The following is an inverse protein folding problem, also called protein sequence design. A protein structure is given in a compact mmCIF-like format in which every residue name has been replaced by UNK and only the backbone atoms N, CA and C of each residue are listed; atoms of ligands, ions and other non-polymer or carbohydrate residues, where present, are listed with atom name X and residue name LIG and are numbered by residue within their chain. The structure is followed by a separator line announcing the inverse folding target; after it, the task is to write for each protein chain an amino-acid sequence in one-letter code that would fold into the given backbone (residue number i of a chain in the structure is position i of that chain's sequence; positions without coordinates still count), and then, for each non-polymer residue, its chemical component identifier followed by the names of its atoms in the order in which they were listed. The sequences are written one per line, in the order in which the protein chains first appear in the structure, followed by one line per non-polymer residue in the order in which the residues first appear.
data_IF_867792760122
#
_entry.id   IF_867792760122
#
_cell.length_a   1.000
_cell.length_b   1.000
_cell.length_c   1.000
_cell.angle_alpha   90.00
_cell.angle_beta   90.00
_cell.angle_gamma   90.00
#
_symmetry.space_group_name_H-M   'P 1'
#
loop_
_entity.id
_entity.type
_entity.pdbx_description
1 polymer ?
#
# COMPACT_ATOMS: atom_id res chain seq x y z
N UNK A 1 2.80 21.19 -5.19
CA UNK A 1 1.63 21.43 -5.99
C UNK A 1 0.51 20.42 -5.74
N UNK A 2 0.30 20.01 -4.30
CA UNK A 2 -0.36 18.82 -3.81
C UNK A 2 -1.05 19.61 -2.77
N UNK A 3 -1.80 20.80 -2.61
CA UNK A 3 -2.75 21.67 -2.19
C UNK A 3 -3.98 22.22 -3.07
N UNK A 4 -3.57 21.92 -4.25
CA UNK A 4 -4.70 22.49 -5.60
C UNK A 4 -5.97 21.38 -5.42
N UNK A 5 -6.93 22.21 -4.79
CA UNK A 5 -8.16 21.24 -5.17
C UNK A 5 -8.42 20.31 -6.78
N UNK A 6 -8.08 21.01 -7.80
CA UNK A 6 -8.10 20.56 -8.61
C UNK A 6 -7.24 19.32 -8.50
N UNK A 7 -5.85 19.12 -8.36
CA UNK A 7 -5.04 17.79 -8.47
C UNK A 7 -5.82 17.14 -7.47
N UNK A 8 -6.49 16.94 -6.03
CA UNK A 8 -7.28 16.25 -5.16
C UNK A 8 -8.41 15.73 -5.83
N UNK A 9 -8.91 16.62 -7.36
CA UNK A 9 -10.02 15.65 -7.56
C UNK A 9 -9.59 14.95 -8.41
N UNK A 10 -8.78 15.33 -9.48
CA UNK A 10 -7.77 14.39 -10.46
C UNK A 10 -7.94 13.08 -9.68
N UNK A 11 -6.93 13.04 -9.26
CA UNK A 11 -6.08 11.51 -7.86
C UNK A 11 -7.83 10.81 -7.37
N UNK A 12 -9.12 11.81 -6.88
CA UNK A 12 -9.93 10.90 -6.52
C UNK A 12 -10.14 10.41 -8.01
N UNK A 13 -10.81 10.72 -8.79
CA UNK A 13 -11.56 10.05 -9.91
C UNK A 13 -10.60 8.92 -10.67
N UNK A 14 -9.22 9.01 -10.46
CA UNK A 14 -8.36 8.15 -11.13
C UNK A 14 -8.34 6.53 -10.08
N UNK A 15 -8.46 7.59 -8.44
CA UNK A 15 -8.71 5.86 -7.33
C UNK A 15 -10.36 5.30 -8.05
N UNK A 16 -11.27 6.17 -7.98
CA UNK A 16 -12.73 5.91 -8.20
C UNK A 16 -12.43 4.65 -9.15
N UNK A 17 -11.68 4.94 -10.58
CA UNK A 17 -11.74 4.35 -11.58
C UNK A 17 -11.30 2.48 -10.94
N UNK A 18 -10.19 3.09 -10.43
CA UNK A 18 -9.36 1.52 -10.33
C UNK A 18 -10.56 0.75 -9.31
N UNK A 19 -11.07 1.74 -8.05
CA UNK A 19 -12.11 1.39 -7.27
C UNK A 19 -13.10 0.17 -8.09
N UNK A 20 -13.40 1.06 -9.18
CA UNK A 20 -14.35 0.28 -10.01
C UNK A 20 -13.86 -1.22 -10.95
N UNK A 21 -13.11 -0.85 -11.45
CA UNK A 21 -12.34 -2.16 -11.96
C UNK A 21 -11.88 -3.77 -10.78
N UNK A 22 -11.30 -3.12 -9.77
CA UNK A 22 -10.71 -3.86 -8.65
C UNK A 22 -12.55 -4.69 -8.20
N UNK A 23 -13.52 -4.14 -8.13
CA UNK A 23 -15.15 -4.62 -7.98
C UNK A 23 -15.43 -5.45 -8.92
N UNK A 24 -15.31 -4.51 -9.97
CA UNK A 24 -15.35 -5.85 -11.26
C UNK A 24 -14.85 -7.59 -11.27
N UNK A 25 -13.14 -7.10 -10.61
CA UNK A 25 -12.43 -8.24 -10.58
C UNK A 25 -12.75 -9.36 -9.05
N UNK A 26 -13.38 -8.75 -8.06
CA UNK A 26 -14.15 -8.79 -6.93
C UNK A 26 -15.69 -9.86 -7.81
N UNK A 27 -16.60 -9.30 -8.32
CA UNK A 27 -17.91 -9.86 -9.12
C UNK A 27 -16.82 -11.02 -9.89
N UNK A 28 -16.12 -11.65 -10.58
CA UNK A 28 -15.51 -12.74 -11.16
C UNK A 28 -15.51 -13.58 -9.87
N UNK A 29 -14.83 -13.68 -8.65
CA UNK A 29 -14.56 -14.29 -7.85
C UNK A 29 -15.88 -15.31 -7.52
N UNK A 30 -15.50 -16.75 -7.85
CA UNK A 30 -16.66 -17.56 -7.74
C UNK A 30 -16.60 -17.82 -6.13
N UNK A 31 -18.12 -17.65 -5.65
CA UNK A 31 -17.80 -17.54 -4.19
C UNK A 31 -18.43 -18.91 -4.09
N UNK A 32 -18.50 -19.95 -4.80
CA UNK A 32 -19.26 -21.02 -4.36
C UNK A 32 -18.11 -22.35 -4.90
N UNK A 33 -17.46 -22.36 -5.64
CA UNK A 33 -16.04 -23.41 -5.36
C UNK A 33 -15.60 -22.68 -4.23
N UNK A 34 -14.84 -23.89 -3.81
CA UNK A 34 -13.67 -23.25 -2.42
C UNK A 34 -12.38 -22.10 -3.18
N UNK A 35 -12.29 -21.48 -2.67
CA UNK A 35 -11.02 -20.71 -3.22
C UNK A 35 -9.98 -21.28 -3.27
N UNK A 36 -9.29 -21.57 -4.73
CA UNK A 36 -8.50 -21.75 -4.64
C UNK A 36 -7.22 -21.08 -3.85
N UNK A 37 -5.95 -21.31 -3.99
CA UNK A 37 -4.92 -20.62 -3.24
C UNK A 37 -4.90 -19.46 -4.12
N UNK A 38 -5.19 -19.59 -5.21
CA UNK A 38 -4.57 -17.85 -5.65
C UNK A 38 -5.83 -16.61 -5.87
N UNK A 39 -7.11 -17.51 -5.40
CA UNK A 39 -8.61 -16.42 -5.41
C UNK A 39 -7.78 -16.14 -4.13
N UNK A 40 -7.78 -17.08 -3.38
CA UNK A 40 -7.51 -16.82 -1.50
C UNK A 40 -6.55 -15.37 -1.31
N UNK A 41 -5.44 -15.71 -2.24
CA UNK A 41 -4.28 -14.95 -2.08
C UNK A 41 -4.67 -13.27 -2.76
N UNK A 42 -5.69 -13.10 -3.95
CA UNK A 42 -6.01 -11.95 -4.71
C UNK A 42 -7.14 -11.81 -3.57
N UNK A 43 -8.10 -12.23 -2.94
CA UNK A 43 -9.16 -11.63 -1.30
C UNK A 43 -8.72 -10.87 -0.89
N UNK A 44 -7.06 -11.71 0.07
CA UNK A 44 -6.17 -11.07 1.22
C UNK A 44 -5.96 -10.21 0.61
N UNK A 45 -5.33 -9.61 -0.21
CA UNK A 45 -4.95 -8.64 -1.12
C UNK A 45 -5.69 -7.44 -1.13
N UNK A 46 -6.89 -7.48 -1.75
CA UNK A 46 -7.73 -6.77 -1.06
C UNK A 46 -8.59 -5.85 -0.52
N UNK A 47 -8.50 -7.07 0.14
CA UNK A 47 -9.08 -6.72 1.72
C UNK A 47 -8.35 -6.00 2.51
N UNK A 48 -6.88 -6.45 2.20
CA UNK A 48 -6.00 -5.27 3.16
C UNK A 48 -6.17 -3.86 2.34
N UNK A 49 -5.90 -4.26 1.28
CA UNK A 49 -5.98 -1.92 0.73
C UNK A 49 -7.38 -1.90 1.01
N UNK A 50 -8.58 -1.91 1.11
CA UNK A 50 -9.45 -2.11 1.69
C UNK A 50 -9.71 -1.40 3.01
N UNK A 51 -8.95 -2.43 3.96
CA UNK A 51 -8.38 -1.85 5.34
C UNK A 51 -8.06 -0.39 5.11
N UNK A 52 -6.86 -0.43 4.92
CA UNK A 52 -5.85 0.61 5.00
C UNK A 52 -6.72 1.76 3.96
N UNK A 53 -7.45 1.48 2.81
CA UNK A 53 -7.87 2.79 2.43
C UNK A 53 -8.76 3.59 3.33
N UNK A 54 -9.76 2.09 4.08
CA UNK A 54 -10.57 2.57 5.20
C UNK A 54 -9.99 3.49 6.16
N UNK A 55 -8.74 3.26 7.18
CA UNK A 55 -8.12 3.74 7.97
C UNK A 55 -7.25 5.15 7.82
N UNK A 56 -6.76 5.59 6.08
CA UNK A 56 -6.98 6.44 5.98
C UNK A 56 -8.10 8.07 5.92
N UNK A 57 -8.98 7.47 5.30
CA UNK A 57 -10.38 7.88 5.05
C UNK A 57 -10.88 8.51 6.77
N UNK A 58 -10.59 7.53 7.42
CA UNK A 58 -11.15 7.89 8.71
C UNK A 58 -12.68 6.80 8.75
N UNK A 59 -13.44 6.42 8.00
CA UNK A 59 -14.37 5.55 7.64
C UNK A 59 -13.67 5.01 6.34
N UNK A 60 -15.41 3.24 6.86
CA UNK A 60 -15.35 2.39 5.97
C UNK A 60 -15.06 2.94 4.35
N UNK A 61 -14.17 1.89 4.13
CA UNK A 61 -13.91 1.97 2.46
C UNK A 61 -14.89 1.54 1.58
N UNK A 62 -15.52 2.04 0.29
CA UNK A 62 -16.39 1.36 -0.47
C UNK A 62 -15.67 0.05 -0.85
N UNK A 63 -14.71 0.21 -1.45
CA UNK A 63 -14.75 -1.54 -1.15
C UNK A 63 -14.22 -2.55 -0.15
N UNK A 64 -14.36 -2.15 0.92
CA UNK A 64 -14.61 -2.54 2.66
C UNK A 64 -16.14 -3.49 2.83
N UNK A 65 -17.01 -2.49 2.50
CA UNK A 65 -18.19 -2.74 2.37
C UNK A 65 -18.75 -3.73 1.12
N UNK A 66 -18.11 -3.77 -0.04
CA UNK A 66 -18.38 -4.70 -1.13
C UNK A 66 -18.13 -5.83 -0.66
N UNK A 67 -16.27 -6.47 -0.47
CA UNK A 67 -16.06 -7.43 -0.05
C UNK A 67 -17.19 -7.94 1.33
N UNK A 68 -17.06 -7.36 2.27
CA UNK A 68 -18.31 -7.90 3.23
C UNK A 68 -19.51 -8.60 2.64
N UNK A 69 -19.78 -7.57 2.11
CA UNK A 69 -21.30 -8.14 1.50
C UNK A 69 -21.52 -9.21 0.35
N UNK A 70 -20.16 -9.22 -0.38
CA UNK A 70 -19.80 -11.04 -1.28
C UNK A 70 -19.66 -11.83 -0.86
N UNK A 71 -18.62 -11.60 0.48
CA UNK A 71 -18.16 -13.29 1.04
C UNK A 71 -19.09 -13.30 2.64
N UNK A 72 -20.12 -13.10 2.50
CA UNK A 72 -20.84 -12.93 3.98
C UNK A 72 -20.41 -12.73 5.20
N UNK A 73 -19.33 -11.79 5.67
CA UNK A 73 -18.79 -11.58 6.68
C UNK A 73 -19.69 -10.67 7.48
N UNK A 74 -19.51 -10.98 8.86
CA UNK A 74 -20.48 -9.86 9.66
C UNK A 74 -19.71 -8.52 10.24
N UNK A 75 -20.77 -7.67 10.28
CA UNK A 75 -20.25 -6.63 11.25
C UNK A 75 -19.11 -6.69 11.90
N UNK A 76 -17.55 -6.30 11.86
CA UNK A 76 -16.70 -6.42 12.66
C UNK A 76 -15.49 -6.02 12.53
N UNK A 77 -14.70 -5.61 13.01
CA UNK A 77 -13.04 -5.50 12.36
C UNK A 77 -12.28 -6.13 12.95
N UNK A 78 -11.83 -6.79 11.90
CA UNK A 78 -10.58 -7.06 11.44
C UNK A 78 -10.00 -8.02 10.15
N UNK A 79 -9.45 -7.57 9.65
CA UNK A 79 -9.02 -9.10 8.21
C UNK A 79 -7.87 -9.87 9.15
N UNK A 80 -7.75 -10.10 10.70
CA UNK A 80 -7.22 -11.19 11.13
C UNK A 80 -7.64 -12.40 10.53
N UNK A 81 -9.30 -12.70 10.27
CA UNK A 81 -9.05 -14.18 9.84
C UNK A 81 -8.84 -14.01 8.33
N UNK A 82 -8.69 -13.36 7.51
CA UNK A 82 -7.97 -13.06 6.22
C UNK A 82 -6.55 -13.57 6.34
N UNK A 83 -6.10 -13.18 7.24
CA UNK A 83 -4.70 -13.38 7.57
C UNK A 83 -4.05 -14.79 7.89
N UNK A 84 -5.10 -15.18 9.09
CA UNK A 84 -5.19 -16.11 9.80
C UNK A 84 -5.25 -17.76 8.81
N UNK A 85 -6.21 -17.61 7.75
CA UNK A 85 -5.85 -18.30 6.22
C UNK A 85 -4.79 -18.87 5.72
N UNK A 86 -3.95 -17.55 5.91
CA UNK A 86 -2.61 -17.80 5.12
C UNK A 86 -1.67 -18.78 6.07
N UNK A 87 -2.12 -19.46 7.41
CA UNK A 87 -1.22 -19.84 8.29
C UNK A 87 -1.26 -21.72 7.88
N UNK A 88 -1.88 -21.84 7.12
CA UNK A 88 -2.15 -23.39 7.07
C UNK A 88 -1.04 -23.93 5.64
N UNK A 89 0.63 -23.70 6.11
CA UNK A 89 1.43 -24.63 5.05
C UNK A 89 2.33 -23.63 4.27
N UNK A 90 3.59 -24.16 5.18
CA UNK A 90 5.27 -24.12 4.63
C UNK A 90 5.68 -23.26 4.83
N UNK A 91 7.02 -23.46 5.27
CA UNK A 91 8.48 -22.54 5.52
C UNK A 91 8.59 -21.32 6.67
N UNK A 92 9.22 -21.20 7.82
CA UNK A 92 9.48 -19.81 8.28
C UNK A 92 9.42 -19.10 7.24
N UNK A 93 8.38 -17.95 6.83
CA UNK A 93 8.35 -17.37 5.91
C UNK A 93 9.14 -15.79 6.52
N UNK A 94 9.55 -14.96 5.55
CA UNK A 94 10.04 -14.22 4.95
C UNK A 94 9.55 -12.91 6.76
N UNK A 95 10.73 -11.88 7.21
CA UNK A 95 10.28 -11.02 7.67
C UNK A 95 9.00 -10.29 7.67
N UNK A 96 8.64 -10.12 6.34
CA UNK A 96 7.20 -9.45 6.51
C UNK A 96 5.72 -10.51 7.29
N UNK A 97 5.93 -11.45 6.61
CA UNK A 97 5.27 -12.79 7.18
C UNK A 97 5.20 -13.09 8.96
N UNK A 98 6.77 -12.88 9.42
CA UNK A 98 6.83 -12.89 10.47
C UNK A 98 5.97 -11.86 11.27
N UNK A 99 6.41 -10.68 10.55
CA UNK A 99 5.70 -9.33 11.09
C UNK A 99 4.12 -9.31 11.08
N UNK A 100 3.68 -9.92 10.13
CA UNK A 100 1.82 -10.06 9.94
C UNK A 100 1.58 -11.13 11.02
N UNK A 101 2.40 -11.95 11.31
CA UNK A 101 2.02 -13.18 12.56
C UNK A 101 1.82 -12.23 14.04
N UNK A 102 3.18 -11.71 14.25
CA UNK A 102 3.63 -11.66 15.39
C UNK A 102 3.06 -10.56 16.62
N UNK A 103 2.00 -9.98 15.65
CA UNK A 103 1.12 -8.78 16.25
C UNK A 103 2.32 -7.87 16.55
N UNK A 104 1.34 -6.30 16.80
CA UNK A 104 2.31 -4.79 17.06
C UNK A 104 3.10 -4.62 17.64
N UNK A 105 3.88 -5.55 18.72
CA UNK A 105 4.76 -4.98 19.48
C UNK A 105 6.03 -6.34 19.59
N UNK A 106 6.15 -6.95 18.77
CA UNK A 106 7.83 -7.70 18.93
C UNK A 106 8.89 -7.11 18.59
N UNK A 107 9.72 -6.90 19.73
CA UNK A 107 10.47 -5.64 19.70
C UNK A 107 12.01 -6.09 19.09
N UNK A 108 12.05 -7.85 18.68
CA UNK A 108 12.86 -8.50 17.95
C UNK A 108 12.75 -8.08 16.73
N UNK A 109 11.60 -8.65 16.27
CA UNK A 109 11.24 -8.51 14.96
C UNK A 109 10.88 -6.91 14.13
N UNK A 110 10.53 -6.19 15.44
CA UNK A 110 11.26 -4.15 15.08
C UNK A 110 12.74 -4.18 14.78
N UNK A 111 13.55 -4.43 15.37
CA UNK A 111 14.80 -4.53 15.16
C UNK A 111 15.31 -5.05 14.18
N UNK A 112 14.72 -6.15 13.87
CA UNK A 112 15.06 -6.70 12.05
C UNK A 112 14.70 -6.09 11.44
N UNK A 113 13.30 -5.33 11.26
CA UNK A 113 12.70 -4.89 10.52
C UNK A 113 13.88 -2.82 10.02
N UNK A 114 14.29 -2.66 11.79
CA UNK A 114 15.01 -1.36 11.85
C UNK A 114 16.28 -1.44 10.88
N UNK A 115 16.89 -3.14 11.49
CA UNK A 115 17.61 -3.31 10.45
C UNK A 115 17.84 -3.02 8.87
N UNK A 116 17.30 -3.93 8.09
CA UNK A 116 16.49 -3.93 6.85
C UNK A 116 16.46 -2.66 6.36
N UNK A 117 15.77 -2.07 7.15
CA UNK A 117 15.21 -0.22 6.34
C UNK A 117 16.44 0.56 6.14
N UNK A 118 17.35 0.68 7.28
CA UNK A 118 18.66 1.28 6.88
C UNK A 118 19.69 0.72 6.01
N UNK A 119 19.46 -0.51 5.50
CA UNK A 119 20.65 -1.20 4.90
C UNK A 119 20.29 -0.29 3.16
N UNK A 120 21.36 0.23 3.02
CA UNK A 120 21.51 0.42 1.83
C UNK A 120 21.47 -0.78 0.43
N UNK A 121 20.77 -0.99 -0.26
CA UNK A 121 20.40 -1.99 -1.26
C UNK A 121 21.41 -1.13 -2.70
N UNK A 122 22.20 -1.70 -2.94
CA UNK A 122 23.08 -1.20 -4.12
C UNK A 122 21.84 -1.76 -5.89
N UNK A 123 22.20 -0.63 -6.66
CA UNK A 123 20.99 -0.69 -7.48
C UNK A 123 21.46 -1.96 -8.41
N UNK A 124 22.46 -2.73 -8.52
CA UNK A 124 22.40 -3.79 -9.15
C UNK A 124 21.92 -5.12 -8.41
N UNK A 125 21.40 -4.92 -6.98
CA UNK A 125 20.87 -5.84 -6.29
C UNK A 125 19.48 -5.45 -6.37
N UNK A 126 18.89 -4.62 -6.86
CA UNK A 126 17.66 -4.38 -6.92
C UNK A 126 16.46 -4.91 -8.04
N UNK A 127 15.90 -5.65 -7.46
CA UNK A 127 14.35 -6.53 -7.77
C UNK A 127 13.40 -6.28 -7.48
N UNK A 128 12.25 -6.29 -8.38
CA UNK A 128 11.03 -5.75 -7.84
C UNK A 128 10.56 -6.92 -6.59
N UNK A 129 10.93 -7.48 -6.26
CA UNK A 129 10.54 -8.88 -5.26
C UNK A 129 11.21 -7.95 -3.59
N UNK A 130 12.66 -7.24 -4.06
CA UNK A 130 13.19 -6.57 -2.79
C UNK A 130 12.73 -5.53 -2.57
N UNK A 131 12.09 -4.63 -3.56
CA UNK A 131 11.51 -3.20 -3.14
C UNK A 131 9.59 -3.67 -2.77
N UNK A 132 9.02 -4.45 -3.18
CA UNK A 132 8.08 -5.27 -2.69
C UNK A 132 8.61 -5.29 -0.51
N UNK A 133 9.10 -6.44 -0.73
CA UNK A 133 9.10 -6.94 0.34
C UNK A 133 9.77 -5.70 1.67
N UNK A 134 10.65 -4.19 0.56
CA UNK A 134 10.58 -3.44 1.92
C UNK A 134 9.82 -2.83 1.89
N UNK A 135 8.95 -2.42 0.98
CA UNK A 135 7.50 -1.64 0.76
C UNK A 135 6.76 -2.43 1.78
N UNK A 136 6.74 -3.37 2.02
CA UNK A 136 5.55 -4.35 3.03
C UNK A 136 6.06 -4.26 4.27
N UNK A 137 7.48 -4.41 5.00
CA UNK A 137 8.32 -4.34 6.32
C UNK A 137 7.82 -2.92 6.66
N UNK A 138 7.89 -1.58 5.92
CA UNK A 138 8.11 -0.37 6.10
C UNK A 138 6.08 -0.24 6.51
N UNK A 139 5.46 -0.46 5.51
CA UNK A 139 4.32 -0.81 6.12
C UNK A 139 3.93 -0.83 6.92
N UNK A 140 3.84 -2.43 7.24
CA UNK A 140 4.03 -2.86 9.18
C UNK A 140 4.22 -2.05 10.09
N UNK A 141 5.52 -2.03 9.86
CA UNK A 141 6.35 -0.95 10.95
C UNK A 141 5.06 0.55 10.95
N UNK A 142 4.77 1.27 10.16
CA UNK A 142 3.77 2.43 10.42
C UNK A 142 2.30 1.60 10.46
N UNK A 143 1.82 0.19 10.66
CA UNK A 143 0.90 -0.47 10.74
C UNK A 143 -0.26 0.08 10.00
N UNK A 144 0.09 0.27 8.42
CA UNK A 144 0.07 1.11 7.03
C UNK A 144 -0.67 2.43 7.42
N UNK A 145 -0.11 3.19 8.37
CA UNK A 145 -0.57 4.41 8.52
C UNK A 145 -1.01 4.85 9.85
N UNK A 146 -1.62 3.42 10.69
CA UNK A 146 -2.33 4.45 11.55
C UNK A 146 -1.66 4.64 13.10
N UNK A 147 -0.21 4.11 12.87
CA UNK A 147 0.91 4.52 14.18
C UNK A 147 2.05 4.64 13.22
N UNK A 148 3.09 5.49 14.03
CA UNK A 148 4.03 5.82 13.69
C UNK A 148 4.69 5.04 14.67
N UNK A 149 5.90 4.17 14.32
CA UNK A 149 6.87 3.13 14.87
C UNK A 149 7.70 3.63 15.79
N UNK A 150 8.18 3.43 16.84
CA UNK A 150 9.04 3.56 18.04
C UNK A 150 10.72 3.16 17.23
N UNK A 151 11.39 3.59 16.43
CA UNK A 151 12.62 2.56 15.70
C UNK A 151 13.78 3.23 17.31
N UNK A 152 14.46 2.11 17.23
CA UNK A 152 15.73 2.34 18.24
C UNK A 152 16.86 3.84 18.26
N UNK A 153 16.29 4.08 16.97
CA UNK A 153 17.36 4.82 16.31
C UNK A 153 16.76 5.97 15.52
N UNK A 154 16.79 7.12 16.18
CA UNK A 154 15.75 7.93 15.11
C UNK A 154 16.36 8.49 13.38
N UNK A 155 17.62 8.05 13.09
CA UNK A 155 17.92 8.44 12.26
C UNK A 155 17.31 6.94 10.94
N UNK A 156 16.40 6.21 11.51
CA UNK A 156 15.85 5.27 10.86
C UNK A 156 15.22 5.74 9.78
N UNK A 157 14.61 6.47 10.35
CA UNK A 157 13.48 7.24 9.49
C UNK A 157 14.00 8.06 8.31
N UNK A 158 15.06 8.86 8.44
CA UNK A 158 16.15 9.58 7.34
C UNK A 158 16.69 8.42 6.74
N UNK A 159 17.23 7.62 6.85
CA UNK A 159 18.00 6.22 6.34
C UNK A 159 16.43 5.38 5.49
N UNK A 160 15.49 5.19 5.42
CA UNK A 160 14.37 4.65 5.04
C UNK A 160 13.71 5.48 4.13
N UNK A 161 13.67 7.12 4.30
CA UNK A 161 13.28 7.94 3.36
C UNK A 161 14.41 8.09 1.98
N UNK A 162 15.16 8.05 2.46
CA UNK A 162 16.43 7.90 1.78
C UNK A 162 16.78 7.06 0.83
N UNK A 163 15.77 6.03 1.21
CA UNK A 163 15.89 4.21 0.77
C UNK A 163 14.68 4.59 -0.55
N UNK A 164 13.99 5.16 -0.20
CA UNK A 164 12.63 5.36 -0.57
C UNK A 164 12.95 6.23 -1.93
N UNK A 165 13.30 7.59 -1.02
CA UNK A 165 13.68 8.34 -2.99
C UNK A 165 14.48 7.37 -4.03
N UNK A 166 15.76 6.69 -3.35
CA UNK A 166 16.27 6.04 -4.31
C UNK A 166 15.63 4.71 -5.00
N UNK A 167 14.81 4.14 -4.77
CA UNK A 167 14.21 3.01 -4.83
C UNK A 167 13.16 3.55 -6.02
N UNK A 168 12.59 4.50 -6.14
CA UNK A 168 11.32 4.92 -6.49
C UNK A 168 12.23 6.12 -8.04
N UNK A 169 13.46 6.52 -7.89
CA UNK A 169 14.24 6.74 -8.91
C UNK A 169 14.84 5.38 -9.74
N UNK A 170 15.35 4.42 -9.07
CA UNK A 170 15.28 3.38 -9.67
C UNK A 170 14.04 2.47 -10.62
N UNK A 171 13.21 2.85 -9.90
CA UNK A 171 11.75 2.28 -10.66
C UNK A 171 10.99 2.79 -11.97
N UNK A 172 11.55 4.19 -11.45
CA UNK A 172 11.31 5.35 -12.88
C UNK A 172 11.95 4.97 -14.16
N UNK A 173 13.61 5.10 -13.60
CA UNK A 173 14.52 4.60 -14.55
C UNK A 173 14.63 3.30 -15.04
N UNK A 174 13.76 2.17 -14.66
CA UNK A 174 13.40 0.65 -15.19
C UNK A 174 12.23 0.76 -15.77
N UNK A 175 11.00 1.62 -15.96
CA UNK A 175 9.87 1.20 -16.24
C UNK A 175 8.85 0.63 -15.31
N UNK A 176 9.41 0.99 -13.67
CA UNK A 176 8.44 -0.21 -13.23
C UNK A 176 7.62 0.55 -12.08
N UNK A 177 6.42 0.60 -12.77
CA UNK A 177 4.96 1.07 -12.25
C UNK A 177 4.73 0.65 -10.29
N UNK A 178 4.56 -0.67 -10.17
CA UNK A 178 3.87 -1.21 -8.88
C UNK A 178 5.52 -0.79 -7.84
N UNK A 179 6.90 -0.96 -8.27
CA UNK A 179 7.94 -0.44 -7.45
C UNK A 179 7.77 1.05 -6.89
N UNK A 180 7.49 1.62 -8.11
CA UNK A 180 7.38 3.15 -8.14
C UNK A 180 6.22 3.46 -7.34
N UNK A 181 4.94 3.38 -7.35
CA UNK A 181 3.90 3.05 -6.70
C UNK A 181 3.99 3.28 -4.88
N UNK A 182 4.55 1.63 -4.70
CA UNK A 182 4.92 1.30 -3.45
C UNK A 182 5.98 2.47 -2.58
N UNK A 183 6.89 3.01 -3.68
CA UNK A 183 7.57 4.14 -2.85
C UNK A 183 6.98 5.06 -2.61
N UNK A 184 5.67 5.54 -3.70
CA UNK A 184 5.10 6.71 -3.00
C UNK A 184 4.24 6.76 -2.13
N UNK A 185 3.96 5.32 -1.71
CA UNK A 185 3.09 5.36 -0.92
C UNK A 185 3.70 5.20 0.64
N UNK A 186 4.88 4.57 0.75
CA UNK A 186 5.87 4.54 1.58
C UNK A 186 6.21 6.07 2.17
N UNK A 187 6.48 6.66 0.72
CA UNK A 187 7.22 8.28 1.66
C UNK A 187 6.53 8.96 2.63
N UNK A 188 4.76 8.78 1.59
CA UNK A 188 3.68 9.18 2.46
C UNK A 188 3.58 8.60 3.69
N UNK A 189 3.56 7.71 4.19
CA UNK A 189 4.07 7.19 5.55
C UNK A 189 4.52 7.62 6.06
N UNK A 190 5.85 7.58 5.92
CA UNK A 190 7.27 8.32 6.57
C UNK A 190 6.75 10.01 6.73
N UNK A 191 6.94 10.49 5.90
CA UNK A 191 6.01 12.29 5.48
C UNK A 191 4.84 12.42 4.53
N UNK A 192 3.71 12.37 5.41
CA UNK A 192 2.83 12.71 4.57
C UNK A 192 2.28 14.45 4.25
N UNK A 193 3.64 15.12 4.31
CA UNK A 193 3.50 16.28 3.18
C UNK A 193 4.52 16.16 2.24
N UNK A 194 5.13 15.65 2.37
CA UNK A 194 5.78 15.15 0.93
C UNK A 194 5.41 15.25 -0.37
N UNK A 195 5.62 16.02 -1.08
CA UNK A 195 5.47 16.55 -2.82
C UNK A 195 5.81 15.25 -3.33
N UNK A 196 5.18 14.21 -3.55
CA UNK A 196 5.57 13.02 -4.48
C UNK A 196 4.12 13.42 -5.86
N UNK A 197 4.18 14.41 -6.50
CA UNK A 197 3.11 15.14 -7.25
C UNK A 197 4.26 14.56 -8.99
N UNK A 198 5.65 14.37 -8.81
CA UNK A 198 5.67 14.11 -10.10
C UNK A 198 5.39 12.52 -10.19
N UNK A 199 6.27 12.12 -9.47
CA UNK A 199 6.02 10.71 -9.52
C UNK A 199 4.73 10.13 -9.47
N UNK A 200 3.39 10.55 -8.86
CA UNK A 200 2.24 10.33 -8.84
C UNK A 200 1.66 10.87 -10.53
N UNK A 201 2.07 11.73 -11.20
CA UNK A 201 2.02 11.83 -12.50
C UNK A 201 2.04 10.58 -13.93
N UNK A 202 3.36 9.88 -13.02
CA UNK A 202 4.27 8.55 -13.92
C UNK A 202 3.22 7.75 -14.04
N UNK A 203 2.68 7.39 -12.88
CA UNK A 203 1.71 6.51 -12.14
C UNK A 203 0.52 6.69 -12.79
N UNK A 204 0.17 7.57 -12.70
CA UNK A 204 -1.61 8.37 -13.20
C UNK A 204 -1.51 8.04 -14.98
N UNK A 205 -0.37 8.40 -15.57
CA UNK A 205 -0.29 8.39 -17.07
C UNK A 205 -0.04 6.80 -17.48
N UNK A 206 -0.17 5.87 -16.56
CA UNK A 206 -0.23 4.36 -17.22
C UNK A 206 -1.23 4.14 -16.35
N UNK A 207 -2.44 4.54 -16.53
CA UNK A 207 -3.95 3.60 -15.94
C UNK A 207 -4.31 3.48 -17.22
N UNK A 208 -4.83 2.40 -17.18
CA UNK A 208 -5.44 1.59 -18.96
C UNK A 208 -6.61 2.20 -18.86
N UNK A 209 -7.66 2.41 -19.93
CA UNK A 209 -8.64 2.78 -20.28
C UNK A 209 -10.10 2.12 -19.33
N UNK A 210 -9.69 0.62 -19.09
CA UNK A 210 -10.84 -0.07 -17.77
C UNK A 210 -10.37 0.31 -16.54
N UNK A 211 -9.77 1.04 -16.15
CA UNK A 211 -9.10 1.45 -15.20
C UNK A 211 -7.79 0.90 -13.94
N UNK A 212 -7.32 -0.38 -14.63
CA UNK A 212 -6.69 -0.62 -14.15
C UNK A 212 -4.96 -0.28 -14.13
N UNK A 213 -4.21 -0.44 -14.06
CA UNK A 213 -2.45 -0.11 -14.16
C UNK A 213 -1.55 -1.60 -14.54
N UNK A 214 -0.78 -1.59 -15.81
CA UNK A 214 0.04 -2.68 -15.56
C UNK A 214 1.21 -2.56 -14.94
N UNK A 215 2.14 -3.91 -14.78
CA UNK A 215 3.36 -3.75 -14.16
C UNK A 215 4.02 -2.40 -14.14
N UNK A 216 4.26 -2.65 -15.28
CA UNK A 216 5.84 -1.69 -16.09
C UNK A 216 4.79 -0.07 -16.52
N UNK A 217 5.79 0.70 -16.56
CA UNK A 217 5.11 2.18 -16.92
C UNK A 217 5.00 2.08 -18.98
N UNK A 218 3.69 3.09 -18.91
CA UNK A 218 3.95 3.22 -20.14
C UNK A 218 2.02 2.22 -20.89
N UNK A 219 1.94 2.66 -22.01
CA UNK A 219 0.81 1.66 -22.53
C UNK A 219 1.17 0.44 -23.18
N UNK A 220 0.78 -0.66 -22.52
CA UNK A 220 0.98 -1.84 -22.65
C UNK A 220 -0.44 -2.73 -22.50
N UNK A 221 -1.25 -3.22 -23.43
CA UNK A 221 -2.24 -3.90 -23.14
C UNK A 221 -2.30 -5.37 -23.44
N UNK A 222 -0.57 -5.35 -23.16
CA UNK A 222 -0.68 -7.47 -23.20
C UNK A 222 -0.30 -8.10 -22.32
N UNK A 223 -0.71 -7.38 -20.82
CA UNK A 223 -0.70 -8.36 -19.91
C UNK A 223 -1.82 -8.65 -19.33
N UNK A 224 -2.35 -9.43 -19.21
CA UNK A 224 -3.34 -10.35 -18.66
C UNK A 224 -4.11 -10.10 -17.02
N UNK A 225 -5.28 -9.66 -17.28
CA UNK A 225 -6.09 -9.52 -16.09
C UNK A 225 -5.88 -9.81 -14.59
N UNK A 226 -5.03 -11.31 -15.07
CA UNK A 226 -4.72 -11.55 -13.93
C UNK A 226 -3.21 -10.76 -13.08
N UNK A 227 -2.53 -10.55 -13.92
CA UNK A 227 -1.13 -9.35 -13.82
C UNK A 227 -1.65 -7.99 -13.09
N UNK A 228 -2.81 -7.76 -13.09
CA UNK A 228 -3.14 -6.25 -13.18
C UNK A 228 -3.55 -5.78 -11.59
N UNK A 229 -3.74 -6.86 -11.25
CA UNK A 229 -4.05 -6.86 -9.42
C UNK A 229 -3.38 -6.09 -8.77
N UNK A 230 -2.11 -6.75 -8.75
CA UNK A 230 -0.98 -6.17 -7.60
C UNK A 230 -0.86 -4.61 -8.01
N UNK A 231 -0.30 -4.35 -9.13
CA UNK A 231 0.04 -2.86 -9.44
C UNK A 231 -1.36 -2.11 -9.34
N UNK A 232 -2.50 -2.29 -9.47
CA UNK A 232 -3.57 -1.50 -9.37
C UNK A 232 -4.19 -1.13 -7.58
N UNK A 233 -3.49 -2.08 -7.00
CA UNK A 233 -3.65 -2.09 -5.20
C UNK A 233 -2.86 -1.01 -4.87
N UNK A 234 -1.40 -0.86 -5.34
CA UNK A 234 -0.38 -0.62 -5.06
C UNK A 234 -0.62 0.95 -5.28
N UNK A 235 -1.14 1.35 -6.59
CA UNK A 235 -1.37 2.73 -6.88
C UNK A 235 -2.95 2.90 -5.92
N UNK A 236 -3.85 2.33 -6.01
CA UNK A 236 -4.68 2.46 -4.61
C UNK A 236 -4.33 2.81 -3.50
N UNK A 237 -3.36 2.33 -3.31
CA UNK A 237 -2.71 2.93 -1.39
C UNK A 237 -2.04 3.97 -1.79
N UNK A 238 -1.06 4.21 -2.48
CA UNK A 238 -0.66 5.10 -2.75
C UNK A 238 -1.31 6.72 -3.23
N UNK A 239 -2.79 6.56 -3.77
CA UNK A 239 -3.34 7.40 -4.28
C UNK A 239 -4.51 7.95 -3.04
N UNK A 240 -4.87 6.41 -2.35
CA UNK A 240 -5.12 7.44 -0.99
C UNK A 240 -4.55 7.91 0.11
N UNK A 241 -2.95 7.38 -0.42
CA UNK A 241 -2.21 8.54 0.87
C UNK A 241 -2.27 9.45 0.53
N UNK A 242 -2.27 10.18 -0.81
CA UNK A 242 -1.75 11.47 -1.40
C UNK A 242 -3.09 12.38 -0.93
N UNK A 243 -4.60 11.88 -1.38
CA UNK A 243 -5.75 12.29 -0.91
C UNK A 243 -5.82 12.45 0.53
N UNK A 244 -5.30 11.59 1.49
CA UNK A 244 -6.12 11.65 2.73
C UNK A 244 -5.20 11.77 3.60
N UNK A 245 -3.69 11.25 4.12
CA UNK A 245 -2.65 10.81 4.66
C UNK A 245 -2.15 12.48 4.71
N UNK A 246 -2.54 13.23 5.52
CA UNK A 246 -2.17 14.53 5.96
C UNK A 246 -1.69 14.60 7.34
N UNK A 247 -0.42 14.64 8.08
CA UNK A 247 -0.04 15.03 9.33
C UNK A 247 -1.53 16.03 9.71
N UNK A 248 -2.51 16.10 10.38
CA UNK A 248 -3.63 16.40 11.19
C UNK A 248 -2.29 16.74 12.38
N UNK A 249 -1.65 18.40 12.20
CA UNK A 249 -1.34 19.13 13.19
C UNK A 249 -2.41 18.98 14.37
N UNK A 250 -2.14 19.01 15.55
CA UNK A 250 -3.39 19.57 16.62
C UNK A 250 -3.77 21.12 16.60
N UNK A 251 -4.81 20.75 16.17
CA UNK A 251 -6.14 21.83 16.02
C UNK A 251 -5.57 23.21 16.51
N UNK A 252 -5.67 24.02 15.96
CA UNK A 252 -5.09 25.38 16.37
C UNK A 252 -6.56 25.61 18.11
N UNK A 253 -5.71 25.61 18.65
CA UNK A 253 -6.32 25.80 19.84
C UNK A 253 -5.71 26.76 21.23
N UNK A 254 -5.01 28.15 20.73
CA UNK A 254 -4.38 28.96 21.94
C UNK A 254 -5.44 28.84 22.51
N UNK A 255 -4.88 28.47 23.98
CA UNK A 255 -5.18 29.17 25.28
C UNK A 255 -3.95 29.74 25.86
N UNK A 256 -2.86 30.82 25.37
CA UNK A 256 -1.66 31.24 26.37
C UNK A 256 -2.30 32.37 27.10
N UNK A 257 -2.55 33.17 27.85
CA UNK A 257 -2.97 34.04 28.90
C UNK A 257 -4.29 33.94 29.88
N UNK A 258 -5.05 33.74 30.98
CA UNK A 258 -4.18 34.38 32.07
C UNK A 258 -3.86 33.80 32.96
#
# INVERSE_FOLDING_TARGET
MSDSPAYTQLLTLIAARSQNWVRQQINLLDPTSGLDDAADAAVAEIALTAQVCGGFRGTEAPLQVFLRNRLGAGPGPSPEWLLASRSSGLEPGGLPERMMRSGPSDPALLAEAEALLRQPVPDERLTDQSVDTYARVLALCYRFGAERPRFARARTYGDAFANCLRFADWAERRGRLMPLAQMVFCLYLIDPDHDASAMLADVIASQRPDGSFPMRMGFGTAEGTGLALRPTLAVLLALHAAIYRRWSSPRPGLSMAA
#
